data_IF_646127871886
#
_entry.id   IF_646127871886
#
_cell.length_a   1.000
_cell.length_b   1.000
_cell.length_c   1.000
_cell.angle_alpha   90.00
_cell.angle_beta   90.00
_cell.angle_gamma   90.00
#
_symmetry.space_group_name_H-M   'P 1'
#
loop_
_entity.id
_entity.type
_entity.pdbx_description
1 polymer ?
#
# COMPACT_ATOMS: atom_id res chain seq x y z
N UNK A 1 -2.47 4.81 -30.44
CA UNK A 1 -1.72 3.96 -29.68
C UNK A 1 -2.68 3.41 -29.30
N UNK A 2 -2.83 1.96 -28.40
CA UNK A 2 -3.53 1.37 -27.61
C UNK A 2 -2.70 0.16 -27.26
N UNK A 3 -2.69 1.20 -25.52
CA UNK A 3 -1.78 0.69 -25.06
C UNK A 3 -2.36 -0.70 -24.51
N UNK A 4 -1.83 -2.28 -25.21
CA UNK A 4 -2.05 -3.15 -24.82
C UNK A 4 -2.16 -3.45 -22.95
N UNK A 5 -3.17 -2.99 -22.26
CA UNK A 5 -3.48 -3.38 -20.78
C UNK A 5 -2.70 -4.73 -20.53
N UNK A 6 -1.56 -4.46 -19.76
CA UNK A 6 -0.94 -5.88 -19.48
C UNK A 6 -2.23 -6.68 -18.43
N UNK A 7 -2.99 -7.30 -18.16
CA UNK A 7 -3.66 -7.87 -17.25
C UNK A 7 -2.90 -8.59 -16.57
N UNK A 8 -2.54 -8.32 -15.47
CA UNK A 8 -1.84 -8.99 -14.30
C UNK A 8 -3.13 -10.28 -13.70
N UNK A 9 -2.94 -11.39 -13.59
CA UNK A 9 -4.27 -11.99 -13.00
C UNK A 9 -4.33 -11.78 -11.59
N UNK A 10 -4.99 -12.15 -10.80
CA UNK A 10 -5.83 -12.06 -9.57
C UNK A 10 -4.77 -12.12 -8.78
N UNK A 11 -4.28 -13.77 -8.77
CA UNK A 11 -3.43 -14.46 -8.13
C UNK A 11 -1.68 -14.04 -7.75
N UNK A 12 -1.65 -13.18 -8.82
CA UNK A 12 -0.20 -12.40 -8.61
C UNK A 12 -0.56 -10.81 -8.06
N UNK A 13 -1.52 -10.51 -8.21
CA UNK A 13 -1.88 -9.21 -6.79
C UNK A 13 -1.91 -9.75 -5.71
N UNK A 14 -2.61 -10.80 -5.12
CA UNK A 14 -2.46 -12.18 -4.10
C UNK A 14 -1.06 -11.97 -3.20
N UNK A 15 -0.20 -12.53 -4.27
CA UNK A 15 1.28 -12.97 -4.01
C UNK A 15 1.90 -11.40 -3.27
N UNK A 16 1.76 -10.52 -4.53
CA UNK A 16 2.37 -9.39 -4.27
C UNK A 16 1.81 -8.80 -2.94
N UNK A 17 0.68 -8.60 -2.21
CA UNK A 17 0.20 -8.16 -1.10
C UNK A 17 0.74 -9.06 -0.09
N UNK A 18 0.51 -10.20 -0.23
CA UNK A 18 1.27 -11.47 0.64
C UNK A 18 2.84 -11.11 0.98
N UNK A 19 3.16 -10.99 -0.04
CA UNK A 19 4.93 -10.84 0.25
C UNK A 19 4.82 -9.07 0.75
N UNK A 20 4.24 -8.22 0.19
CA UNK A 20 4.43 -7.01 1.19
C UNK A 20 4.17 -6.87 2.96
N UNK A 21 2.99 -7.88 2.63
CA UNK A 21 2.80 -7.65 4.36
C UNK A 21 4.33 -8.70 5.13
N UNK A 22 4.60 -9.41 4.57
CA UNK A 22 5.68 -10.56 4.87
C UNK A 22 6.86 -9.50 5.02
N UNK A 23 6.94 -9.15 4.19
CA UNK A 23 8.19 -7.82 4.23
C UNK A 23 8.16 -6.77 4.94
N UNK A 24 6.85 -6.33 5.13
CA UNK A 24 6.93 -5.65 6.38
C UNK A 24 7.01 -5.79 7.60
N UNK A 25 6.81 -6.83 7.97
CA UNK A 25 6.75 -7.23 9.32
C UNK A 25 8.20 -7.51 9.72
N UNK A 26 9.13 -8.11 8.78
CA UNK A 26 10.63 -8.86 8.53
C UNK A 26 11.61 -7.30 9.03
N UNK A 27 11.25 -6.41 7.83
CA UNK A 27 11.27 -4.73 8.17
C UNK A 27 11.17 -4.43 10.02
N UNK A 28 10.00 -4.28 9.79
CA UNK A 28 9.86 -3.67 11.49
C UNK A 28 10.70 -4.77 12.05
N UNK A 29 10.93 -5.89 12.38
CA UNK A 29 11.76 -6.92 12.97
C UNK A 29 13.37 -6.71 12.99
N UNK A 30 13.93 -6.17 11.76
CA UNK A 30 15.46 -5.66 11.35
C UNK A 30 15.90 -4.48 12.15
N UNK A 31 14.73 -3.40 11.22
CA UNK A 31 15.11 -1.85 12.06
C UNK A 31 15.07 -1.60 13.26
N UNK A 32 13.73 -2.91 14.03
CA UNK A 32 13.76 -2.57 15.78
C UNK A 32 14.79 -3.47 16.53
N UNK A 33 15.23 -4.75 16.11
CA UNK A 33 15.87 -5.67 17.53
C UNK A 33 17.07 -5.48 16.43
N UNK A 34 17.63 -5.56 15.50
CA UNK A 34 18.62 -5.14 14.87
C UNK A 34 19.53 -3.79 14.94
N UNK A 35 18.91 -2.63 14.37
CA UNK A 35 19.28 -1.42 14.34
C UNK A 35 18.92 -0.52 14.87
N UNK A 36 17.74 -0.94 16.35
CA UNK A 36 17.70 0.02 17.31
C UNK A 36 16.75 1.15 16.69
N UNK A 37 16.60 1.22 15.87
CA UNK A 37 15.63 2.68 15.22
C UNK A 37 14.13 2.20 15.24
N UNK A 38 13.52 2.46 16.70
CA UNK A 38 11.89 2.97 16.53
C UNK A 38 11.60 3.31 14.88
N UNK A 39 11.82 4.39 14.76
CA UNK A 39 10.95 5.66 14.01
C UNK A 39 11.25 5.00 12.53
N UNK A 40 11.98 4.30 12.29
CA UNK A 40 12.16 3.27 10.75
C UNK A 40 11.44 1.98 10.74
N UNK A 41 11.42 1.57 12.10
CA UNK A 41 10.70 0.26 12.61
C UNK A 41 9.10 0.67 12.17
N UNK A 42 8.99 1.94 12.51
CA UNK A 42 7.34 2.16 12.76
C UNK A 42 6.89 2.63 11.26
N UNK A 43 7.69 3.33 10.49
CA UNK A 43 7.56 3.81 9.09
C UNK A 43 7.27 2.49 8.42
N UNK A 44 8.00 1.15 8.39
CA UNK A 44 7.89 0.14 7.63
C UNK A 44 6.74 -0.22 7.99
N UNK A 45 5.94 -0.68 9.25
CA UNK A 45 4.84 -0.71 9.91
C UNK A 45 3.54 0.28 9.02
N UNK A 46 3.97 0.86 8.35
CA UNK A 46 3.15 2.02 7.85
C UNK A 46 2.70 1.32 6.78
N UNK A 47 3.13 0.36 5.85
CA UNK A 47 2.79 -0.13 4.49
C UNK A 47 2.20 -1.37 4.72
N UNK A 48 2.61 -1.89 6.04
CA UNK A 48 1.68 -3.26 6.17
C UNK A 48 0.48 -3.01 6.11
N UNK A 49 -0.24 -2.16 6.96
CA UNK A 49 -1.73 -2.22 6.87
C UNK A 49 -2.57 -2.03 5.79
N UNK A 50 -1.74 -1.16 4.95
CA UNK A 50 -2.53 -0.85 3.28
C UNK A 50 -2.43 -1.84 2.63
N UNK A 51 -1.48 -3.13 2.47
CA UNK A 51 -0.97 -3.90 1.82
C UNK A 51 -1.74 -5.04 2.67
N UNK A 52 -2.37 -5.32 4.08
CA UNK A 52 -2.83 -6.02 4.55
C UNK A 52 -4.53 -5.82 4.09
N UNK A 53 -5.34 -4.93 4.17
CA UNK A 53 -6.09 -4.34 3.69
C UNK A 53 -6.55 -4.89 2.09
N UNK A 54 -5.12 -4.78 0.91
CA UNK A 54 -5.31 -5.48 -0.36
C UNK A 54 -5.77 -6.45 -0.48
N UNK A 55 -4.61 -7.14 0.50
CA UNK A 55 -4.50 -8.98 0.86
C UNK A 55 -5.93 -9.34 0.84
N UNK A 56 -6.79 -8.88 1.48
CA UNK A 56 -7.98 -9.28 2.57
C UNK A 56 -8.69 -8.86 0.89
N UNK A 57 -8.72 -7.78 0.51
CA UNK A 57 -9.89 -7.66 -0.56
C UNK A 57 -9.60 -8.56 -2.03
N UNK A 58 -8.46 -8.85 -2.51
CA UNK A 58 -8.19 -9.57 -3.39
C UNK A 58 -8.66 -10.95 -3.36
N UNK A 59 -8.46 -11.32 -2.12
CA UNK A 59 -8.63 -12.70 -1.44
C UNK A 59 -10.42 -12.79 -1.28
N UNK A 60 -10.91 -11.59 -1.04
CA UNK A 60 -12.85 -11.74 -1.28
C UNK A 60 -13.25 -11.46 -2.41
N UNK A 61 -12.16 -11.20 -3.26
CA UNK A 61 -13.03 -11.48 -4.51
C UNK A 61 -12.48 -12.14 -5.23
N UNK A 62 -11.44 -13.41 -4.82
CA UNK A 62 -11.44 -14.61 -5.46
C UNK A 62 -12.09 -15.55 -4.67
N UNK A 63 -12.59 -15.10 -3.66
CA UNK A 63 -14.00 -15.94 -2.86
C UNK A 63 -15.13 -15.70 -3.42
N UNK A 64 -15.01 -14.51 -4.13
CA UNK A 64 -16.67 -14.09 -5.10
C UNK A 64 -17.51 -12.99 -4.18
N UNK A 65 -16.92 -12.49 -2.27
CA UNK A 65 -17.65 -12.37 -1.34
C UNK A 65 -17.76 -11.24 -0.99
N UNK A 66 -16.39 -10.50 -2.04
CA UNK A 66 -17.24 -8.69 -1.95
C UNK A 66 -18.30 -8.26 -1.65
N UNK A 67 -19.44 -8.20 -2.51
CA UNK A 67 -20.52 -7.39 -2.79
C UNK A 67 -21.48 -8.12 -1.34
N UNK A 68 -20.81 -9.64 -0.84
CA UNK A 68 -21.67 -9.94 0.76
C UNK A 68 -21.60 -9.24 1.64
N UNK A 69 -20.12 -9.06 2.11
CA UNK A 69 -19.19 -8.81 3.30
C UNK A 69 -19.17 -7.70 3.31
N UNK A 70 -19.17 -6.33 2.12
CA UNK A 70 -18.22 -5.53 2.13
C UNK A 70 -19.27 -4.18 1.57
N UNK A 71 -20.25 -3.65 2.85
CA UNK A 71 -20.90 -2.46 2.52
C UNK A 71 -20.11 -1.36 1.77
N UNK A 72 -20.96 -0.70 0.74
CA UNK A 72 -20.68 0.44 -0.02
C UNK A 72 -20.19 1.53 0.93
N UNK A 73 -20.67 1.94 2.42
CA UNK A 73 -20.18 2.99 3.20
C UNK A 73 -18.74 2.53 2.87
N UNK A 74 -17.93 0.86 3.55
CA UNK A 74 -16.80 0.44 4.18
C UNK A 74 -16.07 0.98 3.09
N UNK A 75 -16.36 0.51 1.87
CA UNK A 75 -15.49 0.49 0.66
C UNK A 75 -14.82 2.07 0.22
N UNK A 76 -15.89 2.84 0.35
CA UNK A 76 -15.82 4.50 0.39
C UNK A 76 -14.81 5.08 1.52
N UNK A 77 -15.06 4.17 2.99
CA UNK A 77 -14.17 4.39 3.58
C UNK A 77 -12.81 4.14 3.28
N UNK A 78 -12.16 2.95 2.66
CA UNK A 78 -11.44 2.39 2.36
C UNK A 78 -10.28 3.05 1.34
N UNK A 79 -11.71 3.78 0.63
CA UNK A 79 -10.96 4.40 -0.53
C UNK A 79 -10.53 6.15 -0.07
N UNK A 80 -11.26 6.53 0.55
CA UNK A 80 -10.89 7.75 1.23
C UNK A 80 -9.33 7.83 2.60
N UNK A 81 -9.09 6.16 3.23
CA UNK A 81 -7.95 5.55 3.91
C UNK A 81 -7.06 5.92 2.78
N UNK A 82 -7.05 5.20 1.74
CA UNK A 82 -6.26 4.93 0.59
C UNK A 82 -5.62 6.33 0.42
N UNK A 83 -6.64 7.00 -0.11
CA UNK A 83 -6.17 8.51 -0.79
C UNK A 83 -5.49 9.27 0.01
N UNK A 84 -6.11 9.38 1.55
CA UNK A 84 -5.39 10.22 2.46
C UNK A 84 -4.05 9.68 3.13
N UNK A 85 -3.73 8.63 2.87
CA UNK A 85 -2.62 7.76 3.32
C UNK A 85 -1.62 7.68 2.21
N UNK A 86 -2.04 8.10 1.01
CA UNK A 86 -1.14 8.03 -0.17
C UNK A 86 -0.72 9.90 -0.26
N UNK A 87 -1.38 10.44 0.06
CA UNK A 87 -0.85 12.01 -0.03
C UNK A 87 -0.20 12.13 1.17
N UNK A 88 -0.75 11.28 2.27
CA UNK A 88 0.60 11.46 3.32
C UNK A 88 1.75 10.90 3.51
N UNK A 89 2.24 9.75 2.60
CA UNK A 89 3.05 9.06 2.50
C UNK A 89 4.11 10.10 1.20
N UNK A 90 2.95 10.41 0.54
CA UNK A 90 4.30 11.42 -0.57
C UNK A 90 4.59 12.62 0.03
N UNK A 91 4.07 13.15 1.07
CA UNK A 91 4.21 14.33 1.80
C UNK A 91 5.50 13.96 2.32
N UNK A 92 5.11 12.64 3.28
CA UNK A 92 6.53 12.55 4.40
C UNK A 92 7.67 11.87 3.01
N UNK A 93 7.48 11.07 1.80
CA UNK A 93 8.63 10.81 0.90
C UNK A 93 9.47 12.34 0.77
N UNK A 94 9.00 13.16 0.01
CA UNK A 94 9.48 14.45 -0.04
C UNK A 94 9.95 14.86 1.24
N UNK A 95 9.27 15.56 2.58
CA UNK A 95 10.11 15.20 3.39
C UNK A 95 10.98 14.78 3.91
N UNK A 96 11.26 13.70 3.84
CA UNK A 96 12.74 13.09 4.15
C UNK A 96 13.79 13.05 3.46
N UNK A 97 13.27 13.01 1.85
CA UNK A 97 13.97 13.04 1.20
C UNK A 97 14.95 14.97 0.85
N UNK A 98 14.29 15.74 1.21
CA UNK A 98 14.75 17.02 1.51
C UNK A 98 15.33 17.31 2.68
N UNK A 99 15.20 16.75 3.43
CA UNK A 99 15.70 16.88 4.95
C UNK A 99 17.05 15.99 4.53
N UNK A 100 16.93 14.80 4.50
CA UNK A 100 18.16 13.93 3.81
C UNK A 100 19.09 15.00 3.36
N UNK A 101 18.98 15.39 2.51
CA UNK A 101 19.74 16.45 1.47
C UNK A 101 20.36 17.77 1.88
N UNK A 102 19.73 18.20 2.56
CA UNK A 102 19.61 19.58 3.52
C UNK A 102 20.55 19.33 4.66
N UNK A 103 20.33 18.17 5.56
CA UNK A 103 22.07 17.52 6.21
C UNK A 103 22.86 16.41 5.94
N UNK A 104 22.92 16.23 4.57
CA UNK A 104 23.88 15.83 3.97
C UNK A 104 23.94 14.04 5.04
N UNK A 105 23.38 13.85 4.97
CA UNK A 105 22.99 12.77 5.89
C UNK A 105 23.26 11.53 4.96
N UNK A 106 24.46 10.56 4.95
CA UNK A 106 25.03 9.28 4.28
C UNK A 106 23.77 8.93 4.29
N UNK A 107 23.66 7.46 3.27
CA UNK A 107 22.33 7.07 2.55
C UNK A 107 22.35 5.70 3.49
N UNK A 108 23.60 5.51 3.76
CA UNK A 108 24.14 4.35 4.32
C UNK A 108 24.11 4.08 6.19
N UNK A 109 23.96 5.29 6.69
CA UNK A 109 23.80 5.26 8.43
C UNK A 109 22.66 4.96 8.70
N UNK A 110 22.41 3.55 8.47
CA UNK A 110 21.15 3.20 9.25
C UNK A 110 20.56 3.09 10.56
N UNK A 111 21.42 4.42 11.71
CA UNK A 111 21.23 4.56 12.63
C UNK A 111 20.24 6.21 12.47
N UNK A 112 20.43 6.66 11.25
CA UNK A 112 20.10 8.40 11.43
C UNK A 112 19.15 8.51 9.58
N UNK A 113 19.01 6.98 9.16
CA UNK A 113 18.62 7.53 7.65
C UNK A 113 17.49 7.64 7.25
N UNK A 114 16.92 9.17 7.17
CA UNK A 114 15.99 10.06 6.45
C UNK A 114 15.11 9.33 5.50
N UNK A 115 16.58 9.34 4.50
CA UNK A 115 16.83 8.81 3.26
C UNK A 115 16.02 6.79 3.03
N UNK A 116 16.27 6.50 3.78
CA UNK A 116 15.75 5.34 4.24
C UNK A 116 14.09 5.41 4.72
N UNK A 117 13.68 5.98 5.43
CA UNK A 117 12.60 6.19 5.63
C UNK A 117 11.45 7.22 4.55
N UNK A 118 11.94 7.70 3.30
CA UNK A 118 11.67 8.61 2.34
C UNK A 118 11.56 7.08 1.29
N UNK A 119 12.08 6.20 1.06
CA UNK A 119 11.60 4.90 0.52
C UNK A 119 10.51 4.19 1.14
N UNK A 120 10.88 3.70 2.21
CA UNK A 120 9.57 3.53 2.98
C UNK A 120 8.39 4.15 2.55
N UNK A 121 7.94 5.40 3.06
CA UNK A 121 7.00 5.86 2.90
C UNK A 121 6.59 5.95 1.51
N UNK A 122 7.56 5.78 0.30
CA UNK A 122 7.51 5.90 -1.02
C UNK A 122 6.63 4.36 -1.43
N UNK A 123 7.42 3.29 -0.62
CA UNK A 123 6.32 2.18 -0.94
C UNK A 123 4.97 1.87 -0.32
N UNK A 124 4.94 3.01 1.24
CA UNK A 124 3.49 2.87 1.32
C UNK A 124 2.79 3.78 0.73
N UNK A 125 3.10 4.82 -0.12
CA UNK A 125 2.43 5.10 -0.90
C UNK A 125 1.71 4.71 -1.76
N UNK A 126 2.71 3.60 -2.35
CA UNK A 126 2.12 2.76 -3.75
C UNK A 126 0.81 1.91 -2.82
N UNK A 127 0.98 0.87 -1.20
CA UNK A 127 0.14 0.49 -1.23
C UNK A 127 -1.41 1.08 -0.99
N UNK A 128 -1.34 1.96 -0.65
CA UNK A 128 -2.48 3.37 -0.46
C UNK A 128 -2.74 3.49 -1.50
N UNK A 129 -2.20 3.90 -2.80
CA UNK A 129 -2.84 4.20 -4.44
C UNK A 129 -3.70 2.89 -4.19
N UNK A 130 -2.90 1.45 -4.79
CA UNK A 130 -3.56 0.59 -5.05
C UNK A 130 -4.87 0.31 -4.10
N UNK A 131 -4.94 0.35 -2.54
CA UNK A 131 -6.03 -0.10 -1.68
C UNK A 131 -6.92 1.37 -2.24
N UNK A 132 -6.65 2.43 -2.59
CA UNK A 132 -7.82 3.31 -3.08
C UNK A 132 -8.43 2.96 -4.73
N UNK A 133 -7.51 2.41 -5.35
CA UNK A 133 -8.32 2.16 -6.75
C UNK A 133 -8.59 0.76 -6.59
N UNK A 134 -8.55 -0.22 -5.98
CA UNK A 134 -9.22 -1.41 -5.62
C UNK A 134 -10.36 -1.01 -4.92
N UNK A 135 -10.46 -0.48 -4.06
CA UNK A 135 -11.72 0.09 -3.53
C UNK A 135 -12.78 0.98 -4.19
N UNK A 136 -12.23 1.72 -4.68
CA UNK A 136 -12.94 2.75 -6.01
C UNK A 136 -14.01 1.55 -6.77
N UNK A 137 -12.64 0.51 -7.14
CA UNK A 137 -13.14 -0.37 -8.87
C UNK A 137 -14.19 -1.08 -7.98
N UNK A 138 -14.55 -1.66 -6.83
CA UNK A 138 -15.23 -2.68 -6.29
C UNK A 138 -17.04 -1.74 -5.92
N UNK A 139 -16.56 -0.64 -5.37
CA UNK A 139 -17.96 0.44 -5.11
C UNK A 139 -18.22 0.79 -6.22
N UNK A 140 -17.81 1.23 -7.38
CA UNK A 140 -18.79 1.07 -9.15
C UNK A 140 -19.45 -0.14 -8.78
N UNK A 141 -18.96 -1.79 -8.84
CA UNK A 141 -19.85 -2.64 -9.18
C UNK A 141 -20.93 -2.88 -8.26
N UNK A 142 -20.80 -2.33 -7.16
CA UNK A 142 -22.04 -2.66 -5.88
C UNK A 142 -22.95 -1.74 -6.67
N UNK A 143 -22.99 -0.48 -7.14
CA UNK A 143 -23.93 0.77 -7.66
C UNK A 143 -24.82 0.19 -9.20
N UNK A 144 -24.45 -0.78 -9.88
CA UNK A 144 -25.12 -0.96 -11.06
C UNK A 144 -24.83 -2.50 -11.57
N UNK A 145 -25.83 -3.22 -10.90
CA UNK A 145 -26.14 -4.60 -11.50
C UNK A 145 -25.93 -5.39 -12.60
N UNK A 146 -24.46 -5.91 -12.64
CA UNK A 146 -23.76 -6.45 -14.39
C UNK A 146 -22.40 -6.65 -13.62
N UNK A 147 -22.19 -7.60 -13.18
CA UNK A 147 -20.45 -8.59 -13.15
C UNK A 147 -20.25 -7.41 -14.93
N UNK A 148 -19.09 -6.73 -14.84
CA UNK A 148 -18.21 -6.54 -15.72
C UNK A 148 -17.04 -7.04 -15.25
N UNK A 149 -16.78 -8.62 -15.58
CA UNK A 149 -15.72 -8.84 -15.33
C UNK A 149 -14.65 -8.42 -15.57
N UNK A 150 -14.52 -7.02 -15.33
CA UNK A 150 -13.30 -5.97 -15.52
C UNK A 150 -13.35 -4.85 -15.02
N UNK A 151 -12.50 -5.79 -13.45
CA UNK A 151 -11.99 -4.88 -12.81
C UNK A 151 -10.53 -4.51 -13.53
N UNK A 152 -10.13 -3.10 -14.34
CA UNK A 152 -9.13 -3.39 -15.02
C UNK A 152 -8.45 -2.46 -13.87
N UNK A 153 -7.15 -3.14 -13.54
CA UNK A 153 -6.02 -3.48 -12.86
C UNK A 153 -4.69 -2.77 -13.10
#
# INVERSE_FOLDING_TARGET
>A
MCCSKIHLPLWIHILLAMWAVVFSVLEFLVFLFYFGNVFLAVTALSSLVPAALCFQLYSMEKAGNVESSLNKNALGCLFYFGLLGCIFAIAGAITYFTLGIAWQIPVFEMHRTLILCGLEACLGARWYYELAHISRGYAHVTRGGRRTKEITI
#
